data_IF_524032605062
#
_entry.id   IF_524032605062
#
_cell.length_a   1.000
_cell.length_b   1.000
_cell.length_c   1.000
_cell.angle_alpha   90.00
_cell.angle_beta   90.00
_cell.angle_gamma   90.00
#
_symmetry.space_group_name_H-M   'P 1'
#
loop_
_entity.id
_entity.type
_entity.pdbx_description
1 polymer ?
#
# COMPACT_ATOMS: atom_id res chain seq x y z
N UNK A 1 37.20 -23.77 35.18
CA UNK A 1 37.69 -22.44 33.67
C UNK A 1 36.42 -23.00 32.60
N UNK A 2 36.39 -24.35 32.46
CA UNK A 2 36.03 -24.72 30.92
C UNK A 2 34.12 -24.53 31.23
N UNK A 3 33.84 -24.91 32.58
CA UNK A 3 32.43 -24.68 32.47
C UNK A 3 32.01 -23.37 32.73
N UNK A 4 32.46 -22.38 32.92
CA UNK A 4 32.04 -20.89 32.91
C UNK A 4 32.10 -19.99 31.28
N UNK A 5 33.37 -20.89 30.59
CA UNK A 5 33.47 -20.50 29.50
C UNK A 5 32.26 -20.91 28.73
N UNK A 6 31.50 -22.29 28.99
CA UNK A 6 30.20 -22.72 28.20
C UNK A 6 29.03 -22.19 29.08
N UNK A 7 28.79 -22.06 30.26
CA UNK A 7 27.48 -21.69 30.74
C UNK A 7 27.15 -20.64 31.20
N UNK A 8 28.33 -19.67 30.67
CA UNK A 8 28.12 -17.70 30.97
C UNK A 8 27.62 -17.69 30.06
N UNK A 9 27.89 -17.94 28.67
CA UNK A 9 27.21 -17.58 27.41
C UNK A 9 25.57 -18.28 27.39
N UNK A 10 25.66 -19.67 27.56
CA UNK A 10 23.87 -19.90 27.84
C UNK A 10 23.38 -19.15 28.55
N UNK A 11 23.71 -18.61 29.88
CA UNK A 11 23.03 -17.90 30.58
C UNK A 11 22.49 -16.98 29.82
N UNK A 12 23.16 -16.09 29.50
CA UNK A 12 23.27 -14.66 28.70
C UNK A 12 22.33 -14.70 27.76
N UNK A 13 22.29 -16.09 26.74
CA UNK A 13 21.40 -16.28 25.54
C UNK A 13 20.34 -16.29 26.23
N UNK A 14 20.06 -17.24 27.24
CA UNK A 14 18.40 -17.86 28.05
C UNK A 14 17.90 -16.04 28.73
N UNK A 15 18.77 -15.96 29.45
CA UNK A 15 18.64 -14.25 29.89
C UNK A 15 18.17 -13.33 28.31
N UNK A 16 18.84 -13.09 27.36
CA UNK A 16 17.84 -12.40 26.50
C UNK A 16 17.04 -12.91 25.82
N UNK A 17 16.84 -14.27 25.95
CA UNK A 17 15.47 -15.00 25.41
C UNK A 17 14.22 -14.59 26.36
N UNK A 18 14.86 -14.88 27.43
CA UNK A 18 13.85 -14.46 28.46
C UNK A 18 12.76 -12.89 28.44
N UNK A 19 14.01 -12.39 28.34
CA UNK A 19 13.76 -10.87 28.01
C UNK A 19 13.08 -10.58 26.51
N UNK A 20 13.22 -11.06 25.19
CA UNK A 20 12.75 -11.21 24.02
C UNK A 20 11.23 -11.14 24.03
N UNK A 21 11.32 -12.77 25.33
CA UNK A 21 9.41 -13.57 25.15
C UNK A 21 8.98 -12.84 26.47
N UNK A 22 9.12 -11.71 27.00
CA UNK A 22 8.28 -10.81 27.94
C UNK A 22 8.03 -9.97 26.72
N UNK A 23 8.51 -10.07 25.72
CA UNK A 23 7.71 -8.42 24.76
C UNK A 23 9.52 -7.24 24.67
N UNK A 24 10.37 -7.78 25.17
CA UNK A 24 11.51 -6.25 25.16
C UNK A 24 12.33 -7.15 24.20
N UNK A 25 11.95 -6.86 22.35
CA UNK A 25 12.29 -6.97 21.23
C UNK A 25 13.83 -6.41 20.90
N UNK A 26 14.59 -5.65 21.91
CA UNK A 26 15.82 -4.73 21.94
C UNK A 26 16.71 -5.50 22.77
N UNK A 27 16.62 -6.75 23.36
CA UNK A 27 17.27 -7.68 23.97
C UNK A 27 18.26 -8.22 22.84
N UNK A 28 19.73 -8.48 23.08
CA UNK A 28 20.42 -9.27 22.95
C UNK A 28 21.30 -9.98 23.69
N UNK A 29 22.01 -10.67 22.67
CA UNK A 29 22.67 -11.91 23.67
C UNK A 29 24.09 -11.41 23.51
N UNK A 30 25.49 -11.38 23.85
CA UNK A 30 26.50 -11.19 24.10
C UNK A 30 27.20 -12.47 22.96
N UNK A 31 27.83 -11.79 22.06
CA UNK A 31 28.23 -12.90 21.07
C UNK A 31 29.67 -13.52 21.94
N UNK A 32 29.85 -14.16 22.69
CA UNK A 32 30.81 -14.79 23.51
C UNK A 32 31.08 -16.41 23.11
N UNK A 33 32.19 -16.74 23.44
CA UNK A 33 32.47 -18.18 23.91
C UNK A 33 32.88 -18.35 22.58
N UNK A 34 32.81 -19.90 22.70
CA UNK A 34 33.44 -20.92 21.25
C UNK A 34 32.61 -20.57 20.40
N UNK A 35 33.43 -21.07 19.27
CA UNK A 35 32.50 -20.79 17.88
C UNK A 35 30.90 -20.93 17.85
N UNK A 36 30.51 -22.37 18.16
CA UNK A 36 28.90 -22.74 17.89
C UNK A 36 28.10 -22.31 19.07
N UNK A 37 28.54 -21.71 19.89
CA UNK A 37 28.03 -20.77 20.97
C UNK A 37 27.82 -19.01 20.20
N UNK A 38 28.83 -18.27 19.85
CA UNK A 38 29.02 -17.38 19.23
C UNK A 38 28.05 -17.05 17.75
N UNK A 39 28.05 -18.44 17.06
CA UNK A 39 27.30 -18.76 15.66
C UNK A 39 25.57 -18.45 16.39
N UNK A 40 24.64 -19.25 17.83
CA UNK A 40 24.01 -19.88 18.17
C UNK A 40 23.54 -18.22 18.47
N UNK A 41 24.20 -17.31 19.06
CA UNK A 41 24.04 -16.02 19.87
C UNK A 41 23.70 -15.35 18.39
N UNK A 42 24.62 -15.37 17.19
CA UNK A 42 24.30 -14.69 16.26
C UNK A 42 23.08 -14.82 15.78
N UNK A 43 22.65 -15.94 15.67
CA UNK A 43 21.06 -16.43 14.78
C UNK A 43 20.29 -16.13 15.56
N UNK A 44 20.38 -16.06 16.83
CA UNK A 44 19.45 -15.47 17.69
C UNK A 44 19.22 -14.05 17.93
N UNK A 45 20.00 -13.14 17.07
CA UNK A 45 20.18 -12.04 17.60
C UNK A 45 19.38 -10.98 16.04
N UNK A 46 19.90 -12.31 14.95
CA UNK A 46 19.23 -11.97 14.06
C UNK A 46 17.87 -12.54 13.57
N UNK A 47 17.23 -13.42 14.93
CA UNK A 47 15.92 -13.85 15.13
C UNK A 47 15.39 -12.02 15.91
N UNK A 48 15.48 -12.02 16.70
CA UNK A 48 15.71 -10.91 17.66
C UNK A 48 15.12 -9.70 16.95
N UNK A 49 16.18 -9.07 16.28
CA UNK A 49 16.15 -8.08 15.33
C UNK A 49 15.08 -8.10 14.38
N UNK A 50 14.40 -9.09 13.68
CA UNK A 50 13.35 -9.36 12.80
C UNK A 50 12.31 -9.08 13.43
N UNK A 51 11.73 -9.20 15.10
CA UNK A 51 11.19 -9.30 15.84
C UNK A 51 10.86 -7.93 16.38
N UNK A 52 12.14 -7.43 16.23
CA UNK A 52 11.79 -5.76 16.61
C UNK A 52 11.34 -4.83 15.30
N UNK A 53 11.59 -5.10 14.40
CA UNK A 53 11.29 -4.55 12.99
C UNK A 53 9.55 -4.82 12.98
N UNK A 54 9.41 -6.23 13.02
CA UNK A 54 7.98 -6.23 12.91
C UNK A 54 7.21 -5.27 14.10
N UNK A 55 7.47 -5.36 14.99
CA UNK A 55 6.93 -5.24 16.13
C UNK A 55 6.91 -3.43 16.20
N UNK A 56 8.04 -2.82 15.74
CA UNK A 56 8.22 -1.26 15.33
C UNK A 56 7.12 -1.20 13.84
N UNK A 57 7.05 -1.88 13.40
CA UNK A 57 6.03 -1.74 11.79
C UNK A 57 4.72 -1.51 12.07
N UNK A 58 4.64 -2.60 13.43
CA UNK A 58 3.03 -2.69 13.81
C UNK A 58 2.84 -1.61 14.66
N UNK A 59 3.85 -1.01 15.23
CA UNK A 59 3.16 0.18 15.96
C UNK A 59 3.22 1.39 15.13
N UNK A 60 4.03 1.64 14.30
CA UNK A 60 3.78 2.54 13.05
C UNK A 60 2.67 2.29 12.43
N UNK A 61 2.37 1.58 11.90
CA UNK A 61 0.66 1.01 11.56
C UNK A 61 -0.33 1.34 12.24
N UNK A 62 -0.35 0.97 13.90
CA UNK A 62 -1.50 1.90 14.38
C UNK A 62 -1.42 2.98 14.74
N UNK A 63 -0.20 3.27 14.77
CA UNK A 63 0.05 5.35 15.25
C UNK A 63 -0.55 5.76 13.69
N UNK A 64 -0.58 5.23 12.73
CA UNK A 64 -0.96 6.12 11.43
C UNK A 64 -2.69 5.86 11.38
N UNK A 65 -2.60 5.16 11.45
CA UNK A 65 -4.22 4.37 11.25
C UNK A 65 -4.99 5.63 12.83
N UNK A 66 -4.03 5.55 13.67
CA UNK A 66 -5.01 6.49 14.58
C UNK A 66 -5.26 7.83 13.76
N UNK A 67 -3.71 8.47 13.04
CA UNK A 67 -3.56 9.45 12.60
C UNK A 67 -4.77 10.00 11.69
N UNK A 68 -4.60 8.87 10.27
CA UNK A 68 -5.79 9.38 9.62
C UNK A 68 -7.14 8.73 9.88
N UNK A 69 -7.74 8.34 11.14
CA UNK A 69 -9.32 8.61 11.20
C UNK A 69 -9.30 9.64 12.24
N UNK A 70 -8.32 10.28 13.17
CA UNK A 70 -8.56 11.52 13.65
C UNK A 70 -8.75 12.59 12.43
N UNK A 71 -8.10 13.00 11.93
CA UNK A 71 -8.66 14.10 10.97
C UNK A 71 -9.76 13.89 10.10
N UNK A 72 -10.34 13.29 9.63
CA UNK A 72 -11.59 13.43 9.25
C UNK A 72 -13.13 13.06 10.37
N UNK A 73 -12.91 12.32 11.66
CA UNK A 73 -13.49 12.58 12.57
C UNK A 73 -13.50 13.99 13.24
N UNK A 74 -12.47 15.35 13.27
CA UNK A 74 -12.30 16.68 13.41
C UNK A 74 -12.96 16.99 12.99
N UNK A 75 -13.20 17.26 11.34
CA UNK A 75 -13.79 17.74 10.56
C UNK A 75 -15.16 17.38 10.41
N UNK A 76 -15.48 16.58 10.56
CA UNK A 76 -16.71 15.96 10.57
C UNK A 76 -17.59 16.47 11.88
N UNK A 77 -16.46 17.12 13.08
CA UNK A 77 -16.98 17.34 14.58
C UNK A 77 -17.15 18.58 13.89
N UNK A 78 -16.11 18.95 13.70
CA UNK A 78 -16.12 20.82 13.71
C UNK A 78 -17.13 21.56 13.15
N UNK A 79 -17.56 20.45 11.93
CA UNK A 79 -19.14 21.50 11.11
C UNK A 79 -20.04 21.17 11.11
N UNK A 80 -20.29 19.81 12.25
CA UNK A 80 -21.66 19.34 12.90
C UNK A 80 -21.55 20.55 14.31
N UNK A 81 -20.07 20.64 14.87
CA UNK A 81 -20.64 21.99 16.03
C UNK A 81 -21.13 23.27 15.32
N UNK A 82 -20.03 23.46 14.44
CA UNK A 82 -20.28 24.76 13.73
C UNK A 82 -21.72 25.27 13.47
N UNK A 83 -22.18 24.08 12.56
CA UNK A 83 -23.84 23.99 12.37
C UNK A 83 -24.28 24.24 13.59
N UNK A 84 -24.49 23.41 14.59
CA UNK A 84 -25.59 23.55 15.90
C UNK A 84 -25.46 25.00 16.49
N UNK A 85 -24.27 25.48 16.96
CA UNK A 85 -23.93 26.47 17.91
C UNK A 85 -24.32 27.80 17.00
N UNK A 86 -24.63 27.56 15.54
CA UNK A 86 -24.61 28.68 14.64
C UNK A 86 -23.51 29.99 13.91
N UNK A 87 -22.34 29.17 14.54
CA UNK A 87 -21.06 29.35 13.46
C UNK A 87 -21.17 29.57 11.94
N UNK A 88 -21.63 28.68 11.63
CA UNK A 88 -21.89 28.33 10.28
C UNK A 88 -23.78 28.60 9.84
N UNK A 89 -23.68 29.77 8.86
CA UNK A 89 -25.29 30.04 8.32
C UNK A 89 -26.16 28.95 7.78
N UNK A 90 -27.53 28.90 8.34
CA UNK A 90 -28.46 28.16 7.37
C UNK A 90 -27.93 27.63 6.25
N UNK A 91 -27.80 29.15 5.34
CA UNK A 91 -27.70 29.57 4.13
C UNK A 91 -26.21 28.39 3.54
N UNK A 92 -25.71 28.38 4.21
CA UNK A 92 -24.46 27.59 3.91
C UNK A 92 -24.62 25.94 4.49
N UNK A 93 -25.33 25.66 5.33
CA UNK A 93 -25.21 24.18 5.85
C UNK A 93 -25.27 23.20 4.66
N UNK A 94 -26.21 23.27 3.62
CA UNK A 94 -25.87 21.99 2.44
C UNK A 94 -24.55 22.09 2.19
N UNK A 95 -23.84 23.35 1.85
CA UNK A 95 -22.44 22.96 1.52
C UNK A 95 -21.66 21.91 2.44
N UNK A 96 -21.47 22.80 3.72
CA UNK A 96 -20.93 21.93 5.16
C UNK A 96 -21.41 20.18 5.10
N UNK A 97 -22.39 19.86 4.93
CA UNK A 97 -22.98 18.54 5.10
C UNK A 97 -22.53 17.93 4.26
N UNK A 98 -22.43 18.31 2.87
CA UNK A 98 -21.36 17.67 1.71
C UNK A 98 -20.26 17.41 2.02
N UNK A 99 -19.98 18.66 2.81
CA UNK A 99 -18.23 17.89 3.27
C UNK A 99 -18.44 16.85 4.25
N UNK A 100 -18.93 16.92 5.23
CA UNK A 100 -19.49 16.22 6.24
C UNK A 100 -19.75 14.09 5.84
N UNK A 101 -20.21 14.67 4.55
CA UNK A 101 -20.81 13.29 3.83
C UNK A 101 -19.62 13.12 2.85
N UNK A 102 -19.07 13.52 2.39
CA UNK A 102 -17.64 13.34 2.01
C UNK A 102 -16.53 12.55 2.75
N UNK A 103 -16.08 13.13 3.76
CA UNK A 103 -15.47 13.06 4.63
C UNK A 103 -15.65 11.26 5.53
N UNK A 104 -17.12 11.31 5.08
CA UNK A 104 -17.83 10.05 6.14
C UNK A 104 -17.53 8.76 5.09
N UNK A 105 -17.41 8.93 3.86
CA UNK A 105 -17.45 8.15 2.95
C UNK A 105 -16.05 7.91 2.41
N UNK A 106 -15.24 8.89 2.63
CA UNK A 106 -13.29 8.68 2.54
C UNK A 106 -13.43 7.77 4.25
N UNK A 107 -13.83 7.67 5.80
CA UNK A 107 -13.20 7.31 6.66
C UNK A 107 -13.53 5.52 6.47
N UNK A 108 -14.86 5.27 5.61
CA UNK A 108 -15.69 3.92 5.58
C UNK A 108 -14.73 3.41 4.65
N UNK A 109 -14.23 4.00 3.55
CA UNK A 109 -13.39 3.07 2.65
C UNK A 109 -11.86 3.11 3.23
N UNK A 110 -11.21 4.00 4.24
CA UNK A 110 -10.14 3.73 5.10
C UNK A 110 -10.29 2.58 6.05
N UNK A 111 -11.13 2.31 6.88
CA UNK A 111 -11.75 1.07 7.24
C UNK A 111 -11.79 0.17 6.69
N UNK A 112 -12.23 0.01 5.53
CA UNK A 112 -12.38 -1.46 4.51
C UNK A 112 -11.04 -1.48 4.09
N UNK A 113 -10.41 -1.09 3.48
CA UNK A 113 -8.98 -1.17 3.47
C UNK A 113 -8.00 -1.77 4.00
N UNK A 114 -8.28 -1.31 5.68
CA UNK A 114 -7.82 -2.00 7.00
C UNK A 114 -8.42 -3.04 6.79
N UNK A 115 -9.69 -3.34 6.53
CA UNK A 115 -9.89 -5.22 7.36
C UNK A 115 -9.71 -5.62 6.02
N UNK A 116 -9.48 -5.30 4.91
CA UNK A 116 -9.14 -5.89 3.73
C UNK A 116 -7.44 -6.49 3.65
N UNK A 117 -6.73 -5.67 3.89
CA UNK A 117 -5.27 -5.65 4.63
C UNK A 117 -5.05 -6.81 5.59
N UNK A 118 -5.96 -6.06 6.76
CA UNK A 118 -5.44 -7.77 7.70
C UNK A 118 -6.01 -9.20 7.36
N UNK A 119 -6.96 -9.20 6.56
CA UNK A 119 -8.11 -10.28 6.05
C UNK A 119 -6.70 -11.13 4.83
N UNK A 120 -6.28 -10.17 3.81
CA UNK A 120 -5.37 -10.86 3.02
C UNK A 120 -3.81 -10.94 3.50
N UNK A 121 -3.44 -10.43 4.51
CA UNK A 121 -2.08 -10.64 5.34
C UNK A 121 -2.66 -11.96 5.98
N UNK A 122 -3.63 -12.54 6.69
CA UNK A 122 -3.74 -13.73 6.97
C UNK A 122 -4.01 -14.94 6.27
N UNK A 123 -3.93 -14.67 5.28
CA UNK A 123 -4.50 -15.34 4.22
C UNK A 123 -6.02 -15.78 3.99
N UNK A 124 -6.49 -15.64 4.98
CA UNK A 124 -8.14 -15.84 4.98
C UNK A 124 -9.10 -15.45 3.55
N UNK A 125 -8.28 -14.61 3.33
CA UNK A 125 -8.88 -14.30 1.48
C UNK A 125 -9.03 -15.70 0.34
N UNK A 126 -10.17 -16.34 0.14
CA UNK A 126 -10.26 -17.43 -0.97
C UNK A 126 -9.56 -16.89 -2.53
N UNK A 127 -8.66 -17.59 -2.87
CA UNK A 127 -8.59 -17.13 -4.42
C UNK A 127 -9.18 -17.79 -5.19
N UNK A 128 -9.99 -17.14 -6.12
CA UNK A 128 -10.74 -17.44 -7.50
C UNK A 128 -10.11 -17.21 -8.66
N UNK A 129 -8.83 -18.16 -8.69
CA UNK A 129 -7.92 -18.01 -10.03
C UNK A 129 -8.60 -18.58 -11.22
N UNK A 130 -8.88 -17.79 -12.24
CA UNK A 130 -9.67 -18.34 -13.86
C UNK A 130 -8.57 -17.37 -14.60
N UNK A 131 -8.42 -17.96 -16.05
CA UNK A 131 -7.79 -17.72 -17.05
C UNK A 131 -9.17 -16.74 -17.90
N UNK A 132 -8.90 -15.58 -17.92
CA UNK A 132 -9.43 -14.76 -18.62
C UNK A 132 -8.56 -13.42 -19.63
N UNK A 133 -9.27 -12.71 -20.37
CA UNK A 133 -9.14 -11.68 -20.89
C UNK A 133 -8.73 -10.20 -19.90
N UNK A 134 -7.14 -9.86 -19.66
CA UNK A 134 -6.69 -8.68 -18.95
C UNK A 134 -7.69 -7.39 -19.28
N UNK A 135 -7.46 -7.24 -20.63
CA UNK A 135 -7.97 -6.32 -21.01
C UNK A 135 -9.48 -5.72 -20.97
N UNK A 136 -10.22 -6.72 -20.33
CA UNK A 136 -11.73 -6.38 -20.05
C UNK A 136 -11.86 -5.71 -18.74
N UNK A 137 -10.81 -6.00 -17.91
CA UNK A 137 -10.48 -5.23 -16.46
C UNK A 137 -10.23 -4.03 -16.46
N UNK A 138 -9.19 -3.96 -17.54
CA UNK A 138 -8.61 -2.51 -17.51
C UNK A 138 -9.53 -1.46 -18.31
N UNK A 139 -10.12 -2.06 -19.20
CA UNK A 139 -11.46 -1.22 -19.41
C UNK A 139 -12.46 -0.63 -18.79
N UNK A 140 -13.25 -2.01 -18.27
CA UNK A 140 -13.64 -1.99 -17.11
C UNK A 140 -13.72 -0.86 -16.05
N UNK A 141 -12.44 -1.11 -15.90
CA UNK A 141 -12.00 0.15 -14.78
C UNK A 141 -11.85 1.72 -15.23
N UNK A 142 -11.03 1.68 -16.24
CA UNK A 142 -11.14 3.10 -16.84
C UNK A 142 -12.89 3.86 -17.49
N UNK A 143 -13.66 3.03 -17.77
CA UNK A 143 -15.32 3.29 -18.09
C UNK A 143 -15.70 3.68 -16.71
N UNK A 144 -15.23 2.77 -15.47
CA UNK A 144 -16.46 4.08 -14.21
C UNK A 144 -15.75 5.17 -14.01
N UNK A 145 -14.60 5.48 -14.38
CA UNK A 145 -13.62 6.61 -14.52
C UNK A 145 -13.93 7.52 -15.35
N UNK A 146 -14.77 7.78 -16.36
CA UNK A 146 -14.74 8.15 -17.29
C UNK A 146 -15.49 9.76 -16.95
N UNK A 147 -15.70 9.87 -16.18
CA UNK A 147 -16.54 11.44 -16.39
C UNK A 147 -15.40 12.48 -15.58
N UNK A 148 -14.65 10.96 -14.52
CA UNK A 148 -13.48 12.19 -13.85
C UNK A 148 -12.35 11.97 -15.06
N UNK A 149 -12.04 11.42 -15.38
CA UNK A 149 -11.16 11.67 -16.96
C UNK A 149 -11.36 12.87 -18.28
N UNK A 150 -12.49 13.21 -18.29
CA UNK A 150 -13.07 13.80 -19.18
C UNK A 150 -12.98 15.47 -18.53
N UNK A 151 -13.25 15.72 -17.03
CA UNK A 151 -13.35 16.60 -16.26
C UNK A 151 -11.50 17.26 -16.41
N UNK A 152 -11.03 16.35 -15.93
CA UNK A 152 -9.84 16.28 -16.21
C UNK A 152 -8.90 16.69 -17.48
N UNK A 153 -9.70 16.29 -18.36
CA UNK A 153 -9.18 16.61 -19.76
C UNK A 153 -8.03 15.74 -20.09
N UNK A 154 -8.16 14.60 -19.49
CA UNK A 154 -6.82 13.33 -19.72
C UNK A 154 -7.00 12.78 -20.88
N UNK A 155 -5.88 12.50 -21.46
CA UNK A 155 -6.11 11.65 -22.43
C UNK A 155 -5.24 10.28 -22.38
N UNK A 156 -6.40 9.18 -22.87
CA UNK A 156 -6.19 7.66 -22.65
C UNK A 156 -5.30 7.40 -23.84
N UNK A 157 -4.50 6.55 -23.53
CA UNK A 157 -3.33 6.17 -24.73
C UNK A 157 -3.41 4.49 -24.75
N UNK A 158 -3.63 3.23 -25.62
CA UNK A 158 -2.69 2.38 -25.79
C UNK A 158 -3.92 1.18 -24.74
N UNK A 159 -5.15 1.75 -24.78
CA UNK A 159 -6.27 0.98 -23.88
C UNK A 159 -6.94 0.14 -24.97
N UNK A 160 -6.70 -1.77 -24.85
CA UNK A 160 -7.25 -2.39 -25.25
C UNK A 160 -6.05 -3.29 -26.35
N UNK A 161 -6.40 -4.12 -27.22
CA UNK A 161 -4.96 -4.92 -28.35
C UNK A 161 -5.96 -6.02 -28.36
N UNK A 162 -5.09 -6.86 -28.76
CA UNK A 162 -5.00 -8.12 -28.80
C UNK A 162 -6.08 -8.98 -27.40
N UNK A 163 -6.58 -10.04 -27.28
CA UNK A 163 -6.95 -10.61 -25.87
C UNK A 163 -5.67 -10.98 -25.17
N UNK A 164 -5.61 -10.70 -24.34
CA UNK A 164 -4.47 -11.01 -23.26
C UNK A 164 -4.67 -11.78 -22.28
N UNK A 165 -4.53 -13.74 -22.06
CA UNK A 165 -5.23 -14.41 -21.18
C UNK A 165 -4.30 -14.62 -20.13
N UNK A 166 -4.48 -13.81 -18.89
CA UNK A 166 -3.96 -13.70 -17.75
C UNK A 166 -4.61 -14.91 -16.71
N UNK A 167 -3.92 -15.42 -16.04
CA UNK A 167 -4.47 -16.76 -15.19
C UNK A 167 -4.50 -16.19 -13.32
N UNK A 168 -5.34 -15.43 -12.97
CA UNK A 168 -5.72 -14.63 -11.87
C UNK A 168 -7.14 -14.64 -11.19
N UNK A 169 -7.39 -13.72 -10.39
CA UNK A 169 -8.61 -13.61 -9.51
C UNK A 169 -9.07 -12.11 -9.93
N UNK A 170 -9.94 -12.42 -10.93
CA UNK A 170 -10.82 -11.12 -11.18
C UNK A 170 -10.59 -10.12 -10.83
N UNK A 171 -11.40 -9.92 -9.31
CA UNK A 171 -11.61 -9.32 -8.18
C UNK A 171 -9.94 -8.62 -7.66
N UNK A 172 -9.01 -9.43 -7.56
CA UNK A 172 -7.96 -8.91 -7.23
C UNK A 172 -7.05 -8.08 -8.63
N UNK A 173 -7.06 -8.28 -9.66
CA UNK A 173 -6.67 -7.53 -10.91
C UNK A 173 -7.83 -6.46 -10.82
N UNK A 174 -8.71 -6.68 -10.80
CA UNK A 174 -9.82 -5.22 -10.76
C UNK A 174 -9.16 -4.11 -9.51
N UNK A 175 -9.06 -4.97 -8.95
CA UNK A 175 -8.60 -3.85 -7.43
C UNK A 175 -7.28 -3.44 -7.73
N UNK A 176 -6.02 -3.86 -8.03
CA UNK A 176 -4.65 -3.42 -8.56
C UNK A 176 -5.08 -2.59 -9.40
N UNK A 177 -5.92 -2.86 -10.32
CA UNK A 177 -5.76 -1.86 -11.44
C UNK A 177 -6.83 -0.05 -11.50
N UNK A 178 -7.61 -0.68 -10.57
CA UNK A 178 -8.59 0.51 -10.02
C UNK A 178 -7.93 1.55 -8.72
N UNK A 179 -6.61 0.90 -8.37
CA UNK A 179 -5.97 1.90 -7.35
C UNK A 179 -5.13 2.30 -8.57
N UNK A 180 -4.56 1.64 -9.47
CA UNK A 180 -3.02 2.60 -9.97
C UNK A 180 -3.85 3.47 -10.99
N UNK A 181 -4.89 3.25 -11.26
CA UNK A 181 -5.60 4.19 -12.52
C UNK A 181 -6.12 5.47 -11.27
N UNK A 182 -6.92 5.45 -9.87
CA UNK A 182 -6.86 5.98 -9.56
C UNK A 182 -5.87 6.72 -9.28
N UNK A 183 -4.74 6.24 -8.93
CA UNK A 183 -3.74 7.44 -8.51
C UNK A 183 -3.37 7.55 -9.53
N UNK A 184 -3.18 6.88 -10.81
CA UNK A 184 -2.54 8.08 -12.61
C UNK A 184 -3.64 9.39 -12.65
N UNK A 185 -5.21 9.34 -12.45
CA UNK A 185 -6.31 10.09 -12.52
C UNK A 185 -5.99 11.20 -11.47
N UNK A 186 -5.06 10.84 -10.12
CA UNK A 186 -5.07 12.24 -9.16
C UNK A 186 -3.93 12.85 -9.56
N UNK A 187 -2.77 12.24 -9.98
CA UNK A 187 -2.02 12.83 -9.98
C UNK A 187 -1.20 13.27 -11.50
N UNK A 188 -2.31 13.17 -12.85
CA UNK A 188 -1.91 13.34 -13.94
C UNK A 188 -2.48 15.05 -13.85
N UNK A 189 -1.61 16.00 -14.91
CA UNK A 189 -2.22 17.21 -14.71
C UNK A 189 -3.43 16.93 -15.81
N UNK A 190 -3.98 18.82 -15.85
CA UNK A 190 -5.57 18.67 -16.74
C UNK A 190 -4.82 18.80 -18.51
N UNK A 191 -4.98 18.20 -19.15
CA UNK A 191 -4.41 17.65 -19.99
C UNK A 191 -3.18 16.57 -20.61
N UNK A 192 -2.64 16.21 -19.70
CA UNK A 192 -1.72 15.32 -19.48
C UNK A 192 -2.55 13.97 -20.01
N UNK A 193 -1.36 12.57 -19.66
CA UNK A 193 -1.69 11.34 -20.73
C UNK A 193 -1.79 10.19 -19.27
N UNK A 194 -2.38 9.19 -19.85
CA UNK A 194 -2.15 8.46 -18.69
C UNK A 194 -2.32 6.87 -20.11
N UNK A 195 -0.94 6.25 -20.00
CA UNK A 195 -0.84 5.13 -21.41
C UNK A 195 -1.17 4.15 -20.43
N UNK A 196 -1.59 2.72 -21.38
CA UNK A 196 -1.63 1.13 -20.66
C UNK A 196 -0.88 0.61 -21.81
N UNK A 197 -0.15 -0.51 -21.65
CA UNK A 197 0.50 -1.48 -22.47
C UNK A 197 0.63 -2.57 -21.26
N UNK A 198 0.37 -4.03 -22.11
CA UNK A 198 0.58 -5.24 -21.48
C UNK A 198 1.43 -5.89 -22.36
N UNK A 199 2.12 -6.92 -22.22
CA UNK A 199 2.77 -7.96 -23.22
C UNK A 199 2.96 -9.08 -22.27
N UNK A 200 2.73 -10.31 -23.12
CA UNK A 200 3.57 -11.90 -22.42
C UNK A 200 4.53 -11.75 -22.91
N UNK A 201 5.29 -12.10 -21.48
CA UNK A 201 6.77 -12.12 -21.88
C UNK A 201 6.74 -13.86 -20.74
N UNK A 202 7.14 -14.93 -21.77
CA UNK A 202 7.02 -16.22 -21.76
C UNK A 202 5.77 -16.92 -20.60
N UNK A 203 5.46 -17.07 -19.27
CA UNK A 203 4.48 -17.51 -18.76
C UNK A 203 4.38 -16.75 -17.81
N UNK A 204 4.46 -15.40 -17.98
CA UNK A 204 4.30 -14.01 -17.35
C UNK A 204 3.59 -12.84 -18.21
N UNK A 205 2.54 -12.32 -17.62
CA UNK A 205 2.20 -10.78 -18.77
C UNK A 205 2.26 -10.18 -17.81
N UNK A 206 3.39 -8.72 -18.16
CA UNK A 206 3.81 -7.66 -17.94
C UNK A 206 2.09 -6.58 -18.35
N UNK A 207 2.04 -5.97 -17.29
CA UNK A 207 1.12 -4.80 -17.19
C UNK A 207 1.88 -3.29 -16.93
N UNK A 208 2.16 -2.36 -17.46
CA UNK A 208 2.71 -1.11 -17.35
C UNK A 208 1.59 0.03 -17.38
N UNK A 209 1.45 0.77 -16.56
CA UNK A 209 0.03 1.82 -16.28
C UNK A 209 1.05 2.95 -16.22
N UNK A 210 1.29 3.99 -17.51
CA UNK A 210 1.87 4.81 -17.04
C UNK A 210 0.94 6.59 -17.05
N UNK A 211 1.65 7.61 -16.23
CA UNK A 211 1.15 8.89 -16.05
C UNK A 211 2.02 9.97 -16.11
N UNK A 212 1.32 10.69 -17.36
CA UNK A 212 2.52 12.37 -17.06
C UNK A 212 1.83 12.91 -15.98
N UNK A 213 3.08 13.62 -15.36
CA UNK A 213 2.77 14.42 -14.25
C UNK A 213 4.07 14.87 -13.09
N UNK A 214 3.54 15.26 -12.40
CA UNK A 214 5.06 15.55 -11.34
C UNK A 214 6.27 14.28 -11.16
N UNK A 215 5.74 12.88 -11.29
CA UNK A 215 6.45 11.87 -11.10
C UNK A 215 6.97 11.61 -9.46
N UNK A 216 7.58 10.91 -9.29
CA UNK A 216 8.18 10.44 -7.76
C UNK A 216 9.72 10.45 -7.79
N UNK A 217 10.19 11.21 -6.88
CA UNK A 217 11.42 11.46 -6.42
C UNK A 217 11.95 10.31 -6.08
N UNK A 218 13.66 9.77 -6.64
CA UNK A 218 13.86 8.59 -6.73
C UNK A 218 14.36 8.17 -5.25
N UNK A 219 14.30 9.37 -4.23
CA UNK A 219 14.38 8.61 -2.81
C UNK A 219 13.36 7.81 -2.05
N UNK A 220 11.96 8.25 -2.83
CA UNK A 220 10.37 7.99 -3.04
C UNK A 220 10.28 6.57 -3.23
N UNK A 221 11.12 6.35 -4.48
CA UNK A 221 10.23 5.24 -5.25
C UNK A 221 10.63 3.95 -4.55
N UNK A 222 11.51 3.71 -3.25
CA UNK A 222 11.57 2.21 -2.92
C UNK A 222 10.29 2.20 -1.48
N UNK A 223 9.92 3.34 -1.02
CA UNK A 223 8.76 3.81 -0.62
C UNK A 223 7.22 3.66 -0.95
N UNK A 224 6.99 3.74 -2.06
CA UNK A 224 5.70 3.45 -2.29
C UNK A 224 4.43 2.77 -2.44
N UNK A 225 5.03 1.74 -1.99
CA UNK A 225 4.01 0.55 -1.79
C UNK A 225 4.08 0.16 0.16
N UNK A 226 4.98 1.10 0.67
CA UNK A 226 4.79 0.45 2.12
C UNK A 226 3.69 1.43 2.82
N UNK A 227 2.84 0.75 3.50
CA UNK A 227 1.57 1.24 3.90
C UNK A 227 1.60 2.60 4.62
N UNK A 228 0.89 3.16 4.01
CA UNK A 228 0.18 5.14 5.04
C UNK A 228 1.50 5.79 3.88
N UNK A 229 2.38 5.27 3.46
CA UNK A 229 2.94 6.07 2.51
C UNK A 229 2.84 7.35 1.83
N UNK A 230 3.04 8.29 1.78
CA UNK A 230 2.96 9.24 1.35
C UNK A 230 4.00 10.63 1.13
N UNK A 231 4.46 11.05 -0.10
CA UNK A 231 5.76 11.71 -0.65
C UNK A 231 5.04 13.49 -0.23
N UNK A 232 5.47 13.45 0.89
CA UNK A 232 5.30 15.47 1.31
C UNK A 232 5.24 16.20 0.74
N UNK A 233 5.66 16.29 -1.07
CA UNK A 233 5.15 17.66 -1.48
C UNK A 233 3.09 17.09 -2.35
N UNK A 234 3.12 15.44 -1.99
CA UNK A 234 1.80 15.55 -2.17
C UNK A 234 0.63 16.04 -1.16
N UNK A 235 1.03 16.50 -0.03
CA UNK A 235 0.68 16.80 1.37
C UNK A 235 0.12 18.30 0.65
N UNK A 236 0.58 19.56 -0.17
CA UNK A 236 -0.15 20.59 -0.50
C UNK A 236 -1.03 20.58 -1.65
N UNK A 237 -0.86 19.11 -2.36
CA UNK A 237 -1.65 18.89 -3.43
C UNK A 237 -2.80 17.98 -3.35
N UNK A 238 -4.34 18.35 -3.03
CA UNK A 238 -5.43 17.46 -2.82
C UNK A 238 -4.75 16.31 -2.00
N UNK A 239 -4.16 15.77 -0.88
CA UNK A 239 -4.14 14.65 -0.35
C UNK A 239 -5.17 13.64 0.37
N UNK A 240 -6.35 13.43 -0.66
CA UNK A 240 -7.20 12.42 -0.30
C UNK A 240 -6.71 11.17 -0.33
N UNK A 241 -5.85 10.48 -0.52
CA UNK A 241 -5.37 9.12 -0.28
C UNK A 241 -5.31 8.78 1.18
N UNK A 242 -5.58 7.80 1.28
CA UNK A 242 -4.92 6.75 2.65
C UNK A 242 -3.58 6.22 2.77
N UNK A 243 -3.12 5.82 1.31
CA UNK A 243 -1.59 5.34 1.24
C UNK A 243 -1.44 3.85 1.76
N UNK A 244 -3.34 3.42 0.97
CA UNK A 244 -2.90 1.89 1.59
C UNK A 244 -3.17 1.29 0.14
N UNK A 245 -3.32 2.04 -0.59
CA UNK A 245 -4.04 1.32 -2.58
C UNK A 245 -2.85 0.97 -2.87
N UNK A 246 -1.30 1.10 -3.17
CA UNK A 246 -0.27 0.68 -3.24
C UNK A 246 0.17 -0.51 -2.63
N UNK A 247 0.17 -0.44 -1.46
CA UNK A 247 0.05 -1.60 -0.68
C UNK A 247 -1.01 -2.46 -0.70
N UNK A 248 -1.79 -2.81 -0.83
CA UNK A 248 -2.93 -3.44 -1.23
C UNK A 248 -2.63 -3.97 -2.42
N UNK A 249 -2.28 -3.13 -3.57
CA UNK A 249 -1.41 -3.50 -4.99
C UNK A 249 -0.57 -5.06 -4.67
N UNK A 250 0.73 -4.46 -3.68
CA UNK A 250 1.29 -4.99 -3.67
C UNK A 250 1.22 -6.42 -3.16
N UNK A 251 0.12 -6.67 -2.16
CA UNK A 251 -0.16 -7.92 -1.67
C UNK A 251 -0.74 -8.54 -2.87
N UNK A 252 -1.79 -7.81 -3.54
CA UNK A 252 -2.57 -8.76 -4.49
C UNK A 252 -1.74 -9.28 -5.56
N UNK A 253 -1.00 -8.65 -5.75
CA UNK A 253 -0.42 -9.44 -6.92
C UNK A 253 0.72 -10.17 -6.66
N UNK A 254 1.49 -9.93 -5.51
CA UNK A 254 2.48 -11.36 -4.66
C UNK A 254 0.96 -12.87 -4.35
N UNK A 255 -0.12 -12.11 -4.09
CA UNK A 255 -0.87 -13.35 -3.62
C UNK A 255 -0.86 -14.29 -4.72
N UNK A 256 -1.21 -13.18 -6.41
CA UNK A 256 -1.52 -13.53 -7.67
C UNK A 256 -0.59 -14.43 -8.40
N UNK A 257 1.02 -14.23 -7.57
CA UNK A 257 2.18 -15.07 -7.81
C UNK A 257 3.33 -14.19 -8.97
N UNK A 258 2.86 -12.73 -9.09
CA UNK A 258 3.31 -11.74 -9.49
C UNK A 258 4.44 -11.10 -9.08
N UNK A 259 4.80 -10.23 -9.28
CA UNK A 259 5.14 -8.80 -9.06
C UNK A 259 5.00 -7.99 -9.01
N UNK A 260 5.78 -6.57 -8.29
CA UNK A 260 4.88 -5.16 -8.96
C UNK A 260 6.16 -4.15 -8.53
N UNK A 261 6.32 -3.03 -9.33
CA UNK A 261 7.85 -1.95 -9.13
C UNK A 261 7.10 -0.78 -9.68
N UNK A 262 7.54 0.37 -9.29
CA UNK A 262 7.15 1.64 -10.09
C UNK A 262 8.98 1.93 -10.50
N UNK A 263 8.53 2.48 -11.60
CA UNK A 263 9.76 3.42 -12.06
C UNK A 263 8.86 5.35 -12.42
N UNK A 264 9.94 5.80 -12.48
CA UNK A 264 9.59 7.46 -12.44
C UNK A 264 10.62 8.47 -13.20
N UNK A 265 10.28 9.28 -13.52
CA UNK A 265 11.23 10.63 -13.96
C UNK A 265 10.33 11.73 -13.12
N UNK A 266 11.16 12.34 -12.04
CA UNK A 266 10.70 13.45 -11.70
C UNK A 266 10.45 14.44 -12.25
N UNK A 267 8.76 15.22 -12.14
CA UNK A 267 8.81 16.43 -13.15
C UNK A 267 8.06 15.58 -14.36
N UNK A 268 8.34 14.52 -14.84
CA UNK A 268 7.80 14.36 -16.17
C UNK A 268 6.84 12.76 -15.90
N UNK A 269 7.46 11.95 -15.43
CA UNK A 269 5.93 10.81 -16.07
C UNK A 269 6.43 9.67 -14.51
N UNK A 270 5.10 9.15 -13.90
CA UNK A 270 5.35 7.52 -13.39
C UNK A 270 5.23 6.50 -14.05
N UNK A 271 5.15 5.43 -13.92
CA UNK A 271 5.02 4.17 -14.53
C UNK A 271 5.30 3.44 -13.29
N UNK A 272 4.09 2.49 -13.13
CA UNK A 272 3.40 1.12 -11.87
C UNK A 272 3.68 0.09 -13.28
N UNK A 273 4.57 -1.21 -13.29
CA UNK A 273 4.96 -2.16 -13.35
C UNK A 273 4.45 -3.32 -12.80
N UNK A 274 3.53 -4.56 -12.86
CA UNK A 274 3.43 -5.20 -12.61
C UNK A 274 3.30 -6.63 -13.01
N UNK A 275 3.54 -7.53 -12.67
CA UNK A 275 3.30 -8.60 -13.44
C UNK A 275 2.23 -9.91 -13.18
N UNK A 276 1.53 -10.80 -13.88
CA UNK A 276 0.29 -11.86 -13.67
C UNK A 276 1.06 -13.46 -14.23
N UNK A 277 0.35 -14.51 -14.07
CA UNK A 277 0.34 -15.54 -14.72
C UNK A 277 -0.33 -15.22 -15.65
N UNK A 278 0.53 -16.13 -17.27
CA UNK A 278 0.11 -15.92 -18.39
C UNK A 278 -1.24 -17.08 -18.32
N UNK A 279 -2.01 -16.79 -18.76
CA UNK A 279 -3.21 -17.67 -19.14
C UNK A 279 -3.02 -18.82 -19.99
N UNK A 280 -3.35 -19.87 -20.37
CA UNK A 280 -3.31 -21.27 -21.20
C UNK A 280 -4.70 -20.77 -22.77
#
# INVERSE_FOLDING_TARGET
VLAKRITGPIEDISEAARRLGSGDFTARAPVDGCVELADFATTFNNMAARLQTIDNSRGQFMGNIAHELRTPMTTIKGFIDGMLDGTIPPEETKHYLGIVSQETGRLARLVQNMLDITKLEAGEVPIHAQTYDLWKTVTDVVLSDEQRIEDGKIDIQGLGGDPLLIYADPDFVHQVVYNIVDNAIKFTPAGGTISFAAERRGNMVEVRIENTGAGIAPEALPFVFERFYKEDRSRGMNTRGSGLGLHICKILVNLSGGQIHAESEEGNWCRFVFTLPAGQ
#
